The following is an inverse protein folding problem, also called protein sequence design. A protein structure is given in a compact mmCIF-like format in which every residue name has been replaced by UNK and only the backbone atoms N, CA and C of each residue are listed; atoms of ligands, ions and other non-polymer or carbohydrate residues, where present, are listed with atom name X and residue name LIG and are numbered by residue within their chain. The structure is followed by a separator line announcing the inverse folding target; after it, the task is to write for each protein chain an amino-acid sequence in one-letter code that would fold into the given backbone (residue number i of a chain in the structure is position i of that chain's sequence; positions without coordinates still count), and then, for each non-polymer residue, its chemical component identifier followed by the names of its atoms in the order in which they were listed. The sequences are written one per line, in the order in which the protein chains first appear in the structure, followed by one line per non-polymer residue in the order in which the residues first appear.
data_IF_540761507189
#
_entry.id   IF_540761507189
#
_cell.length_a   1.000
_cell.length_b   1.000
_cell.length_c   1.000
_cell.angle_alpha   90.00
_cell.angle_beta   90.00
_cell.angle_gamma   90.00
#
_symmetry.space_group_name_H-M   'P 1'
#
loop_
_entity.id
_entity.type
_entity.pdbx_description
1 polymer ?
#
# COMPACT_ATOMS: atom_id res chain seq x y z
N UNK A 1 -24.14 28.61 18.09
CA UNK A 1 -24.96 27.49 17.21
C UNK A 1 -24.48 27.46 16.16
N UNK A 2 -24.11 25.72 15.80
CA UNK A 2 -23.67 25.30 14.84
C UNK A 2 -23.01 24.60 14.62
N UNK A 3 -22.83 23.20 14.97
CA UNK A 3 -21.58 21.99 15.16
C UNK A 3 -22.13 20.82 15.35
N UNK A 4 -23.62 20.64 14.89
CA UNK A 4 -24.83 19.54 14.54
C UNK A 4 -24.40 18.37 12.94
N UNK A 5 -24.53 19.28 12.61
CA UNK A 5 -24.42 19.06 11.19
C UNK A 5 -23.11 18.12 10.63
N UNK A 6 -21.81 18.41 10.99
CA UNK A 6 -21.06 17.96 10.21
C UNK A 6 -20.33 16.18 11.24
N UNK A 7 -20.97 16.13 12.49
CA UNK A 7 -20.96 14.98 13.21
C UNK A 7 -21.97 13.61 12.63
N UNK A 8 -22.65 14.46 11.91
CA UNK A 8 -23.56 13.08 11.18
C UNK A 8 -23.12 12.45 10.11
N UNK A 9 -22.28 13.08 9.38
CA UNK A 9 -21.71 12.76 7.92
C UNK A 9 -20.59 11.45 8.17
N UNK A 10 -19.64 12.09 9.06
CA UNK A 10 -18.47 11.41 9.04
C UNK A 10 -18.88 9.54 9.90
N UNK A 11 -20.26 9.95 10.78
CA UNK A 11 -20.77 8.67 11.25
C UNK A 11 -21.53 7.87 10.29
N UNK A 12 -21.99 8.12 9.23
CA UNK A 12 -22.63 7.18 8.17
C UNK A 12 -21.49 6.73 7.23
N UNK A 13 -20.48 7.26 7.13
CA UNK A 13 -18.95 6.71 6.19
C UNK A 13 -18.38 5.32 7.42
N UNK A 14 -18.38 5.68 8.64
CA UNK A 14 -17.72 5.10 9.36
C UNK A 14 -18.88 3.73 10.41
N UNK A 15 -20.41 3.76 10.22
CA UNK A 15 -21.01 3.19 10.92
C UNK A 15 -21.36 1.81 10.51
N UNK A 16 -20.72 0.79 9.74
CA UNK A 16 -20.74 -0.61 9.12
C UNK A 16 -19.68 -1.00 9.90
N UNK A 17 -18.94 -1.17 11.01
CA UNK A 17 -18.04 -1.81 11.75
C UNK A 17 -19.02 -2.56 12.78
N UNK A 18 -19.75 -3.31 12.94
CA UNK A 18 -20.33 -4.13 13.55
C UNK A 18 -19.51 -4.85 14.17
N UNK A 19 -18.90 -5.08 15.04
CA UNK A 19 -17.46 -5.92 15.75
C UNK A 19 -17.44 -7.14 14.90
N UNK A 20 -17.12 -7.27 13.58
CA UNK A 20 -16.57 -8.25 12.75
C UNK A 20 -15.31 -8.81 12.99
N UNK A 21 -14.62 -9.71 13.70
CA UNK A 21 -13.34 -10.37 13.76
C UNK A 21 -13.06 -10.73 12.81
N UNK A 22 -12.69 -10.14 12.10
CA UNK A 22 -13.06 -9.64 10.15
C UNK A 22 -11.18 -10.56 9.89
N UNK A 23 -11.53 -11.51 9.57
CA UNK A 23 -10.21 -12.18 9.04
C UNK A 23 -9.36 -11.62 8.16
N UNK A 24 -8.35 -11.07 8.01
CA UNK A 24 -7.60 -11.02 6.44
C UNK A 24 -7.38 -12.52 5.86
N UNK A 25 -7.97 -12.31 4.34
CA UNK A 25 -7.77 -13.37 3.61
C UNK A 25 -6.66 -12.57 2.54
N UNK A 26 -6.73 -12.03 1.52
CA UNK A 26 -6.32 -11.21 0.92
C UNK A 26 -5.94 -9.68 0.94
N UNK A 27 -4.80 -9.39 0.23
CA UNK A 27 -4.41 -8.17 -0.06
C UNK A 27 -3.94 -7.54 -1.74
N UNK A 28 -4.27 -7.26 -2.16
CA UNK A 28 -4.42 -6.04 -3.41
C UNK A 28 -3.76 -4.89 -3.54
N UNK A 29 -2.82 -5.12 -4.50
CA UNK A 29 -2.39 -3.96 -5.25
C UNK A 29 -2.78 -3.99 -6.79
N UNK A 30 -3.60 -2.46 -6.58
CA UNK A 30 -4.29 -1.74 -7.83
C UNK A 30 -3.44 -0.65 -8.46
N UNK A 31 -3.03 -1.13 -9.52
CA UNK A 31 -2.10 -0.23 -10.54
C UNK A 31 -3.43 0.43 -11.23
N UNK A 32 -2.73 2.11 -11.55
CA UNK A 32 -3.96 3.11 -12.12
C UNK A 32 -3.80 2.64 -13.94
N UNK A 33 -2.99 1.19 -14.08
CA UNK A 33 -2.84 0.99 -15.60
C UNK A 33 -3.68 -0.24 -15.99
N UNK A 34 -4.13 -0.12 -17.11
CA UNK A 34 -4.94 -1.25 -18.52
C UNK A 34 -3.99 -2.76 -18.33
N UNK A 35 -3.83 -3.48 -18.37
CA UNK A 35 -3.54 -4.97 -18.24
C UNK A 35 -2.37 -4.93 -20.04
N UNK A 36 -1.31 -4.78 -19.87
CA UNK A 36 -0.49 -4.93 -21.28
C UNK A 36 0.07 -6.42 -20.80
N UNK A 37 0.37 -6.93 -22.48
CA UNK A 37 1.60 -8.04 -22.13
C UNK A 37 2.87 -8.33 -21.31
N UNK A 38 3.01 -8.83 -20.69
CA UNK A 38 4.39 -8.98 -20.18
C UNK A 38 5.72 -9.48 -20.74
N UNK A 39 6.43 -8.02 -21.25
CA UNK A 39 7.66 -7.79 -21.73
C UNK A 39 8.10 -6.68 -22.38
N UNK A 40 6.73 -5.85 -22.60
CA UNK A 40 7.57 -4.11 -22.94
C UNK A 40 6.59 -2.83 -21.59
N UNK A 41 5.90 -3.86 -20.58
CA UNK A 41 5.75 -3.03 -19.73
C UNK A 41 6.29 -1.85 -19.30
N UNK A 42 7.67 -2.39 -19.07
CA UNK A 42 8.73 -1.52 -18.18
C UNK A 42 8.66 0.00 -18.67
N UNK A 43 8.97 0.11 -20.18
CA UNK A 43 9.55 1.05 -20.84
C UNK A 43 7.45 2.19 -21.31
N UNK A 44 6.85 0.92 -21.04
CA UNK A 44 5.84 1.68 -21.94
C UNK A 44 4.77 1.87 -20.31
N UNK A 45 4.59 1.88 -19.09
CA UNK A 45 3.91 2.22 -18.11
C UNK A 45 4.33 3.52 -17.77
N UNK A 46 5.67 4.40 -17.82
CA UNK A 46 5.95 5.45 -17.78
C UNK A 46 5.42 6.20 -19.09
N UNK A 47 5.16 5.81 -19.94
CA UNK A 47 4.82 6.67 -21.34
C UNK A 47 3.27 6.41 -21.39
N UNK A 48 2.34 4.76 -21.09
CA UNK A 48 0.70 5.25 -20.77
C UNK A 48 0.27 5.60 -19.78
N UNK A 49 0.83 6.20 -18.75
CA UNK A 49 0.05 6.79 -17.58
C UNK A 49 0.57 8.19 -18.31
N UNK A 50 -0.31 8.73 -19.22
CA UNK A 50 0.49 9.59 -19.72
C UNK A 50 -0.05 11.21 -18.77
N UNK A 51 1.31 11.85 -18.59
CA UNK A 51 1.70 12.83 -17.74
C UNK A 51 1.07 12.34 -16.28
N UNK A 52 0.61 11.48 -16.06
CA UNK A 52 0.45 10.94 -14.74
C UNK A 52 1.26 9.86 -13.89
N UNK A 53 1.72 10.54 -12.87
CA UNK A 53 2.81 9.43 -11.37
C UNK A 53 2.01 8.21 -10.90
N UNK A 54 2.09 7.21 -11.00
CA UNK A 54 1.57 5.83 -10.41
C UNK A 54 2.61 5.67 -9.45
N UNK A 55 2.27 6.18 -8.10
CA UNK A 55 3.13 5.36 -6.81
C UNK A 55 3.40 4.21 -6.82
N UNK A 56 1.89 3.63 -6.40
CA UNK A 56 2.39 1.97 -6.84
C UNK A 56 3.05 1.26 -8.10
N UNK A 57 3.59 1.52 -9.00
CA UNK A 57 5.04 1.48 -9.71
C UNK A 57 6.16 2.00 -9.23
N UNK A 58 6.33 2.94 -8.52
CA UNK A 58 7.36 3.15 -7.76
C UNK A 58 8.03 2.53 -6.64
N UNK A 59 6.89 1.75 -6.29
CA UNK A 59 6.78 0.77 -5.10
C UNK A 59 7.43 -0.53 -5.59
N UNK A 60 6.59 -0.52 -6.55
CA UNK A 60 7.14 -2.26 -7.12
C UNK A 60 8.38 -2.31 -7.94
N UNK A 61 8.92 -1.13 -8.88
CA UNK A 61 9.60 -1.53 -10.17
C UNK A 61 10.69 -0.48 -9.63
N UNK A 62 11.88 -1.23 -10.21
CA UNK A 62 13.32 -0.32 -9.98
C UNK A 62 13.11 0.21 -11.75
N UNK A 63 14.68 0.61 -12.12
CA UNK A 63 14.68 1.27 -13.46
C UNK A 63 14.17 0.27 -14.42
N UNK A 64 14.67 -0.84 -14.36
CA UNK A 64 14.42 -2.08 -15.90
C UNK A 64 13.42 -3.34 -15.56
N UNK A 65 13.13 -3.68 -14.07
CA UNK A 65 12.85 -5.27 -13.76
C UNK A 65 12.10 -4.49 -12.29
N UNK A 66 11.08 -5.54 -12.03
CA UNK A 66 10.48 -5.40 -10.64
C UNK A 66 11.51 -5.62 -9.44
N UNK A 67 11.22 -4.89 -8.46
CA UNK A 67 12.65 -4.53 -7.66
C UNK A 67 12.47 -5.79 -6.55
N UNK A 68 13.60 -6.80 -6.31
CA UNK A 68 13.97 -8.20 -5.51
C UNK A 68 13.00 -8.19 -4.20
N UNK A 69 12.88 -6.89 -3.17
CA UNK A 69 11.86 -6.61 -1.86
C UNK A 69 10.88 -6.97 -2.81
N UNK A 70 10.37 -6.48 -3.75
CA UNK A 70 8.67 -6.52 -3.75
C UNK A 70 8.87 -8.26 -4.49
N UNK A 71 8.84 -8.94 -4.81
CA UNK A 71 8.93 -10.57 -6.04
C UNK A 71 9.09 -11.13 -4.70
N UNK A 72 10.35 -10.64 -3.58
CA UNK A 72 10.37 -11.92 -2.29
C UNK A 72 9.03 -11.76 -1.55
N UNK A 73 8.69 -10.40 -1.39
CA UNK A 73 7.34 -10.03 -0.64
C UNK A 73 6.10 -11.19 -1.30
N UNK A 74 5.80 -10.69 -2.74
CA UNK A 74 4.95 -11.40 -3.18
C UNK A 74 5.03 -12.44 -3.64
N UNK A 75 6.24 -13.03 -3.55
CA UNK A 75 6.21 -14.51 -3.46
C UNK A 75 5.82 -15.67 -2.07
N UNK A 76 5.99 -14.44 -0.85
CA UNK A 76 6.15 -15.20 0.24
C UNK A 76 5.00 -14.94 1.36
N UNK A 77 4.03 -14.27 0.17
CA UNK A 77 2.75 -13.42 1.19
C UNK A 77 3.54 -12.04 2.08
N UNK A 78 2.07 -11.56 2.46
CA UNK A 78 1.95 -10.21 3.36
C UNK A 78 1.43 -10.32 4.46
N UNK A 79 1.84 -10.32 6.05
CA UNK A 79 1.25 -10.87 6.87
C UNK A 79 0.35 -11.98 7.06
N UNK A 80 0.96 -13.21 6.22
CA UNK A 80 0.13 -14.50 6.17
C UNK A 80 -0.87 -14.24 5.11
N UNK A 81 -0.86 -13.50 4.61
CA UNK A 81 -1.72 -13.42 3.00
C UNK A 81 -1.56 -13.37 1.90
N UNK A 82 -1.66 -13.89 0.57
CA UNK A 82 -1.48 -13.81 -0.73
C UNK A 82 -1.90 -12.22 -1.32
N UNK A 83 -0.48 -11.72 -1.49
CA UNK A 83 -0.91 -10.24 -2.50
C UNK A 83 -0.53 -10.61 -3.94
N UNK A 84 -1.71 -9.50 -4.48
CA UNK A 84 -2.23 -10.00 -5.50
C UNK A 84 -1.72 -8.44 -6.22
N UNK A 85 -1.16 -8.46 -7.44
CA UNK A 85 -0.78 -7.11 -8.18
C UNK A 85 -2.14 -7.23 -9.28
N UNK A 86 -2.74 -6.41 -9.41
CA UNK A 86 -3.59 -6.25 -10.58
C UNK A 86 -3.88 -4.96 -11.01
N UNK A 87 -4.44 -5.05 -12.78
CA UNK A 87 -4.47 -3.60 -13.27
C UNK A 87 -5.97 -2.71 -12.98
N UNK A 88 -6.37 -2.00 -13.37
CA UNK A 88 -8.01 -0.88 -12.93
C UNK A 88 -8.67 -1.99 -13.76
N UNK A 89 -8.66 -2.44 -14.77
CA UNK A 89 -9.09 -3.54 -15.71
C UNK A 89 -9.55 -4.77 -14.92
N UNK A 90 -8.98 -5.67 -14.39
CA UNK A 90 -9.04 -6.73 -13.96
C UNK A 90 -9.49 -6.71 -12.54
N UNK A 91 -9.88 -5.57 -12.24
CA UNK A 91 -10.90 -5.12 -10.67
C UNK A 91 -11.64 -6.28 -11.13
N UNK A 92 -12.46 -7.15 -10.17
CA UNK A 92 -14.11 -7.63 -9.76
C UNK A 92 -14.78 -6.55 -9.32
N UNK A 93 -16.58 -6.18 -9.76
CA UNK A 93 -17.05 -5.77 -9.35
C UNK A 93 -17.01 -5.59 -7.64
N UNK A 94 -17.13 -5.94 -7.20
CA UNK A 94 -17.29 -5.48 -5.63
C UNK A 94 -15.60 -4.67 -5.35
N UNK A 95 -14.57 -5.08 -5.79
CA UNK A 95 -13.33 -4.31 -5.19
C UNK A 95 -13.75 -3.02 -5.97
N UNK A 96 -14.34 -3.06 -7.17
CA UNK A 96 -14.17 -2.22 -8.63
C UNK A 96 -15.17 -0.60 -7.01
N UNK A 97 -16.46 -1.45 -6.82
CA UNK A 97 -17.02 -0.91 -6.17
C UNK A 97 -16.37 0.18 -4.54
N UNK A 98 -15.59 -0.52 -4.02
CA UNK A 98 -15.00 0.21 -3.06
C UNK A 98 -13.88 1.25 -3.30
N UNK A 99 -12.59 0.56 -4.69
CA UNK A 99 -12.07 1.72 -5.05
C UNK A 99 -12.48 2.79 -5.35
N UNK A 100 -13.73 2.75 -6.10
CA UNK A 100 -14.08 3.42 -7.20
C UNK A 100 -13.23 4.49 -8.17
N UNK A 101 -13.15 6.03 -8.13
CA UNK A 101 -11.65 6.46 -8.47
C UNK A 101 -10.35 6.27 -8.10
N UNK A 102 -10.41 5.91 -6.89
CA UNK A 102 -8.78 5.84 -5.92
C UNK A 102 -7.81 4.67 -6.75
N UNK A 103 -7.61 5.61 -7.53
CA UNK A 103 -6.13 4.57 -8.01
C UNK A 103 -5.05 5.63 -7.92
N UNK A 104 -3.61 5.01 -8.06
CA UNK A 104 -3.65 3.58 -7.69
C UNK A 104 -3.75 3.26 -6.58
N UNK A 105 -3.79 2.21 -5.67
CA UNK A 105 -4.35 2.03 -4.35
C UNK A 105 -4.21 0.60 -3.55
N UNK A 106 -4.55 0.58 -2.59
CA UNK A 106 -3.87 -1.07 -1.73
C UNK A 106 -5.79 -0.90 -1.14
N UNK A 107 -5.90 -2.54 -1.50
CA UNK A 107 -6.99 -2.90 -0.56
C UNK A 107 -6.72 -4.05 -0.11
N UNK A 108 -7.26 -4.77 1.15
CA UNK A 108 -7.57 -5.82 1.67
C UNK A 108 -9.13 -6.50 1.32
N UNK A 109 -9.04 -7.83 1.31
CA UNK A 109 -10.10 -8.61 1.10
C UNK A 109 -10.10 -9.73 2.56
N UNK A 110 -11.39 -9.89 2.92
CA UNK A 110 -12.17 -10.50 4.15
C UNK A 110 -11.79 -11.89 4.10
N UNK A 111 -12.18 -12.63 4.72
CA UNK A 111 -12.81 -14.32 4.80
C UNK A 111 -13.88 -14.32 4.29
N UNK A 112 -14.96 -13.27 4.63
CA UNK A 112 -16.22 -13.15 3.57
C UNK A 112 -16.07 -12.84 2.45
N UNK A 113 -15.29 -12.14 1.53
CA UNK A 113 -15.29 -11.84 0.57
C UNK A 113 -16.01 -10.71 0.21
N UNK A 114 -15.35 -9.04 1.43
CA UNK A 114 -15.53 -8.08 1.67
C UNK A 114 -14.14 -7.49 0.86
N UNK A 115 -14.30 -6.13 0.66
CA UNK A 115 -13.33 -5.62 0.24
C UNK A 115 -13.39 -4.07 1.31
N UNK A 116 -12.04 -3.85 1.39
CA UNK A 116 -11.55 -2.53 2.01
C UNK A 116 -10.88 -1.59 1.70
N UNK A 117 -10.70 -0.53 1.17
CA UNK A 117 -9.63 0.46 1.30
C UNK A 117 -8.91 0.73 1.71
N UNK A 118 -7.75 0.35 1.92
CA UNK A 118 -6.49 0.62 2.78
C UNK A 118 -6.06 1.78 2.81
N UNK A 119 -5.21 2.10 1.68
CA UNK A 119 -4.42 3.53 1.37
C UNK A 119 -4.97 4.03 -0.27
N UNK A 120 -5.23 4.83 -0.69
CA UNK A 120 -5.15 5.82 -2.02
C UNK A 120 -3.96 6.48 -2.37
N UNK A 121 -3.59 7.49 -3.45
CA UNK A 121 -3.52 8.01 -3.90
C UNK A 121 -2.19 8.44 -3.48
N UNK A 122 -2.64 9.57 -2.12
CA UNK A 122 -1.57 10.42 -2.17
C UNK A 122 -1.02 9.23 -0.88
N UNK A 123 -1.50 8.77 -0.05
CA UNK A 123 -0.84 7.78 1.00
C UNK A 123 0.03 6.97 0.10
N UNK A 124 -0.19 6.25 -1.26
CA UNK A 124 1.41 5.71 -1.74
C UNK A 124 2.43 6.50 -1.96
N UNK A 125 2.02 7.93 -2.71
CA UNK A 125 3.32 8.94 -2.73
C UNK A 125 4.11 8.80 -1.67
N UNK A 126 3.17 9.37 -0.67
CA UNK A 126 3.58 9.47 0.92
C UNK A 126 5.18 8.26 0.89
N UNK A 127 4.81 7.28 0.33
CA UNK A 127 5.74 6.08 0.84
C UNK A 127 7.40 6.66 -0.01
N UNK A 128 7.31 7.24 -1.03
CA UNK A 128 8.64 7.57 -1.76
C UNK A 128 9.22 6.29 -2.79
N UNK A 129 8.05 5.43 -2.99
CA UNK A 129 8.38 4.30 -3.91
C UNK A 129 9.58 3.36 -2.84
N UNK A 130 9.69 3.50 -1.22
CA UNK A 130 9.84 2.51 -0.70
C UNK A 130 8.96 1.49 0.04
N UNK A 131 9.31 0.59 0.14
CA UNK A 131 8.38 -0.77 0.60
C UNK A 131 8.42 -0.68 2.18
N UNK A 132 8.97 -0.50 2.83
CA UNK A 132 9.21 -0.62 4.50
C UNK A 132 8.12 0.95 4.70
N UNK A 133 7.78 1.66 4.26
CA UNK A 133 7.37 2.86 4.00
C UNK A 133 5.73 2.54 3.77
N UNK A 134 5.49 2.00 2.58
CA UNK A 134 4.34 1.10 2.37
C UNK A 134 3.90 -0.08 3.32
N UNK A 135 4.62 -0.59 3.71
CA UNK A 135 4.50 -1.75 5.31
C UNK A 135 3.63 -1.58 6.52
N UNK A 136 4.54 -0.28 6.65
CA UNK A 136 4.28 0.76 8.02
C UNK A 136 2.82 1.11 7.85
N UNK A 137 2.73 1.77 6.45
CA UNK A 137 1.25 2.28 6.40
C UNK A 137 0.14 1.52 6.38
N UNK A 138 0.11 0.02 5.41
CA UNK A 138 -0.43 -0.66 5.44
C UNK A 138 -0.92 -1.35 6.50
N UNK A 139 0.09 -1.88 7.71
CA UNK A 139 -0.38 -1.88 8.89
C UNK A 139 -0.62 -0.66 9.68
N UNK A 140 -0.59 -0.10 9.99
CA UNK A 140 -1.52 1.27 10.01
C UNK A 140 -3.08 0.93 10.13
N UNK A 141 -3.03 0.97 8.18
CA UNK A 141 -4.45 1.11 8.12
C UNK A 141 -5.50 0.15 8.90
N UNK A 142 -4.71 -1.26 8.68
CA UNK A 142 -5.21 -2.63 8.79
C UNK A 142 -5.72 -2.31 10.69
N UNK A 143 -4.45 -2.17 11.31
CA UNK A 143 -5.10 -1.94 12.91
C UNK A 143 -6.74 -1.07 13.23
N UNK A 144 -6.06 0.19 12.04
CA UNK A 144 -7.52 1.53 12.13
C UNK A 144 -8.78 0.45 11.62
N UNK A 145 -8.49 -0.57 10.91
CA UNK A 145 -9.76 -1.27 10.28
C UNK A 145 -10.33 -2.23 11.28
N UNK A 146 -9.55 -2.55 12.56
CA UNK A 146 -9.58 -3.35 13.14
C UNK A 146 -9.56 -5.07 12.61
N UNK A 147 -8.57 -5.38 12.03
CA UNK A 147 -7.86 -6.16 11.37
C UNK A 147 -6.32 -6.81 12.22
N UNK A 148 -6.71 -8.29 12.91
CA UNK A 148 -5.81 -9.17 13.65
C UNK A 148 -5.44 -9.57 12.71
N UNK A 149 -4.22 -9.24 12.63
CA UNK A 149 -3.11 -9.27 11.75
C UNK A 149 -1.85 -10.35 12.55
N UNK A 150 -1.83 -11.67 12.47
CA UNK A 150 -0.64 -12.58 12.71
C UNK A 150 0.82 -12.18 11.62
N UNK A 151 1.60 -11.69 12.30
CA UNK A 151 2.74 -11.37 11.74
C UNK A 151 3.42 -9.88 11.50
N UNK A 152 4.47 -9.80 12.10
CA UNK A 152 5.82 -8.97 11.60
C UNK A 152 6.25 -9.50 10.71
N UNK A 153 6.22 -9.12 9.20
CA UNK A 153 6.59 -9.67 8.44
C UNK A 153 8.06 -9.39 8.46
N UNK A 154 9.00 -10.34 7.94
CA UNK A 154 10.39 -10.98 8.23
C UNK A 154 11.17 -9.41 7.96
N UNK A 155 10.34 -8.43 6.95
CA UNK A 155 10.87 -7.44 6.04
C UNK A 155 11.22 -6.49 7.52
N UNK A 156 10.73 -6.23 8.54
CA UNK A 156 10.85 -5.33 9.86
C UNK A 156 11.85 -5.28 10.50
N UNK A 157 12.53 -6.32 10.26
CA UNK A 157 13.85 -6.29 10.86
C UNK A 157 15.09 -5.76 10.42
N UNK A 158 14.97 -5.88 9.17
CA UNK A 158 16.18 -5.55 8.09
C UNK A 158 16.35 -3.96 7.84
N UNK A 159 14.82 -2.95 7.84
CA UNK A 159 14.78 -1.86 8.22
C UNK A 159 15.30 -1.20 8.94
N UNK A 160 14.93 -1.40 9.83
CA UNK A 160 15.56 -0.79 11.85
C UNK A 160 16.66 -1.12 11.90
N UNK A 161 17.67 -1.96 11.16
CA UNK A 161 19.06 -2.12 11.25
C UNK A 161 19.79 -1.65 10.41
N UNK A 162 19.04 -0.65 9.33
CA UNK A 162 19.44 0.50 8.60
C UNK A 162 19.69 1.63 9.00
N UNK A 163 18.81 1.89 10.36
CA UNK A 163 18.77 3.60 10.74
C UNK A 163 19.53 4.02 11.93
N UNK A 164 20.01 2.69 12.61
CA UNK A 164 20.88 2.94 13.37
C UNK A 164 22.40 3.34 12.80
N UNK A 165 22.80 3.80 11.72
CA UNK A 165 24.10 4.05 12.05
C UNK A 165 24.07 5.51 12.32
N UNK A 166 24.21 6.01 13.07
CA UNK A 166 24.69 7.37 13.24
C UNK A 166 26.00 7.89 12.77
N UNK A 167 25.77 9.21 11.71
CA UNK A 167 26.88 9.56 11.51
C UNK A 167 27.78 9.90 12.43
N UNK A 168 29.01 9.72 12.43
CA UNK A 168 29.59 10.85 13.13
C UNK A 168 29.78 12.04 13.16
N UNK A 169 29.05 13.10 13.77
CA UNK A 169 29.36 14.62 13.57
C UNK A 169 31.21 14.86 13.96
N UNK A 170 32.00 14.92 12.28
CA UNK A 170 33.07 15.37 13.02
C UNK A 170 33.26 16.61 13.62
N UNK A 171 33.15 17.19 14.80
CA UNK A 171 33.65 18.38 15.59
C UNK A 171 35.03 18.79 14.76
N UNK A 172 35.04 19.59 14.09
CA UNK A 172 36.25 20.47 14.04
C UNK A 172 36.56 21.07 14.66
N UNK A 173 37.52 21.68 15.22
CA UNK A 173 37.99 22.87 16.22
C UNK A 173 39.75 22.18 16.75
N UNK A 174 40.39 23.15 15.76
CA UNK A 174 40.90 24.32 15.66
C UNK A 174 41.90 24.43 16.95
N UNK A 175 43.12 23.94 17.23
CA UNK A 175 44.03 24.83 18.02
C UNK A 175 45.14 25.65 17.42
N UNK A 176 44.93 26.87 17.58
CA UNK A 176 45.88 27.95 17.58
C UNK A 176 46.92 27.42 18.82
#
# INVERSE_FOLDING_TARGET
MSTRKESHAENELYGGLENKNTALNSLYIVYDADGTVPGEVFYLLRKWFGKRHCAACDITHGPKTVKPEWNTLQTTGWFGVKLFNIHRDEMDAKLRSVVNTTLPCVAAQTSDGEYFLLLGPEELESCGGQLSALQEKVMEALRRLGFQVSGHGKYFETSLAATDAVVPVKNGESNF
#
